data_IF_923371323878
#
_entry.id   IF_923371323878
#
_cell.length_a   1.000
_cell.length_b   1.000
_cell.length_c   1.000
_cell.angle_alpha   90.00
_cell.angle_beta   90.00
_cell.angle_gamma   90.00
#
_symmetry.space_group_name_H-M   'P 1'
#
loop_
_entity.id
_entity.type
_entity.pdbx_description
1 polymer ?
#
# COMPACT_ATOMS: atom_id res chain seq x y z
N UNK A 1 29.21 -2.94 71.38
CA UNK A 1 30.13 -2.94 69.86
C UNK A 1 28.76 -3.17 69.20
N UNK A 2 27.99 -2.93 68.48
CA UNK A 2 26.76 -2.96 67.95
C UNK A 2 26.51 -2.34 66.93
N UNK A 3 25.95 -2.99 65.96
CA UNK A 3 25.61 -3.19 63.81
C UNK A 3 25.26 -1.84 63.66
N UNK A 4 25.61 -1.25 62.49
CA UNK A 4 25.01 -0.52 61.74
C UNK A 4 25.16 -1.10 60.40
N UNK A 5 24.43 -1.45 60.04
CA UNK A 5 23.68 -2.00 58.89
C UNK A 5 23.34 -0.71 57.91
N UNK A 6 24.04 -0.48 57.14
CA UNK A 6 23.85 0.12 55.96
C UNK A 6 23.02 -0.50 54.61
N UNK A 7 22.17 0.32 54.61
CA UNK A 7 20.91 -0.06 53.71
C UNK A 7 21.27 0.58 52.25
N UNK A 8 22.13 0.02 51.46
CA UNK A 8 22.29 0.27 50.17
C UNK A 8 20.88 0.75 49.60
N UNK A 9 21.08 1.93 49.11
CA UNK A 9 19.66 2.10 47.85
C UNK A 9 20.05 1.38 46.92
N UNK A 10 18.86 0.85 46.32
CA UNK A 10 18.68 0.11 45.20
C UNK A 10 18.22 1.33 44.41
N UNK A 11 18.75 1.80 43.10
CA UNK A 11 18.63 2.53 41.90
C UNK A 11 17.50 1.75 41.12
N UNK A 12 16.61 1.24 41.11
CA UNK A 12 15.49 0.47 40.21
C UNK A 12 15.42 1.77 38.94
N UNK A 13 16.15 1.15 38.11
CA UNK A 13 16.10 2.21 36.51
C UNK A 13 14.74 1.73 35.97
N UNK A 14 13.71 2.38 36.27
CA UNK A 14 12.10 2.74 35.65
C UNK A 14 12.58 3.27 34.49
N UNK A 15 12.29 2.28 33.60
CA UNK A 15 12.43 2.53 32.10
C UNK A 15 11.40 3.57 31.49
N UNK A 16 10.83 4.48 31.18
CA UNK A 16 9.76 4.65 30.72
C UNK A 16 8.54 3.87 30.13
N UNK A 17 7.33 3.54 30.18
CA UNK A 17 6.47 2.64 29.59
C UNK A 17 6.31 2.86 28.49
N UNK A 18 6.61 3.78 28.04
CA UNK A 18 6.51 4.64 26.58
C UNK A 18 7.74 4.03 25.40
N UNK A 19 8.79 4.04 25.82
CA UNK A 19 10.43 3.54 25.07
C UNK A 19 10.24 2.15 24.53
N UNK A 20 8.94 1.09 25.94
CA UNK A 20 9.35 -0.28 25.44
C UNK A 20 8.14 -0.35 24.27
N UNK A 21 6.89 0.22 24.40
CA UNK A 21 6.16 0.28 23.47
C UNK A 21 6.59 0.62 22.11
N UNK A 22 6.90 2.23 21.85
CA UNK A 22 7.25 2.15 21.03
C UNK A 22 8.56 1.24 20.02
N UNK A 23 9.60 0.28 20.60
CA UNK A 23 10.34 -0.20 20.46
C UNK A 23 9.96 -1.49 20.00
N UNK A 24 8.91 -2.15 20.54
CA UNK A 24 8.35 -3.43 20.59
C UNK A 24 7.37 -2.92 18.96
N UNK A 25 6.67 -1.83 18.64
CA UNK A 25 6.27 -1.45 17.32
C UNK A 25 7.00 -1.50 16.55
N UNK A 26 8.51 -0.58 16.53
CA UNK A 26 9.55 -0.89 15.48
C UNK A 26 10.11 -1.98 15.31
N UNK A 27 10.47 -2.97 16.13
CA UNK A 27 10.29 -4.00 15.70
C UNK A 27 9.01 -4.61 15.20
N UNK A 28 8.03 -5.17 15.18
CA UNK A 28 6.58 -5.48 14.65
C UNK A 28 7.15 -4.99 13.18
N UNK A 29 6.95 -3.56 13.09
CA UNK A 29 6.77 -3.04 11.55
C UNK A 29 8.30 -3.40 10.55
N UNK A 30 9.33 -3.83 11.15
CA UNK A 30 10.43 -4.22 10.74
C UNK A 30 10.07 -5.74 10.07
N UNK A 31 9.67 -6.69 10.82
CA UNK A 31 9.94 -8.44 10.88
C UNK A 31 7.98 -8.38 10.30
N UNK A 32 7.41 -7.46 9.94
CA UNK A 32 5.86 -7.91 9.37
C UNK A 32 5.61 -7.07 8.05
N UNK A 33 4.75 -7.55 6.78
CA UNK A 33 4.72 -7.43 5.43
C UNK A 33 5.58 -7.17 4.37
N UNK A 34 6.43 -8.26 4.54
CA UNK A 34 7.43 -8.56 3.83
C UNK A 34 7.19 -9.06 2.30
N UNK A 35 5.88 -9.59 2.29
CA UNK A 35 4.76 -10.16 1.24
C UNK A 35 3.83 -8.86 0.44
N UNK A 36 3.34 -8.90 -0.57
CA UNK A 36 1.94 -8.12 -1.16
C UNK A 36 0.72 -8.98 -1.17
N UNK A 37 0.35 -8.39 -0.39
CA UNK A 37 -1.25 -8.91 -0.21
C UNK A 37 -1.88 -9.42 -1.85
N UNK A 38 -3.03 -10.65 -1.15
CA UNK A 38 -3.01 -11.47 -2.26
C UNK A 38 -4.48 -10.82 -3.29
N UNK A 39 -5.04 -9.38 -2.86
CA UNK A 39 -5.85 -8.75 -3.28
C UNK A 39 -4.65 -7.83 -4.61
N UNK A 40 -3.22 -8.00 -4.55
CA UNK A 40 -2.64 -7.40 -5.72
C UNK A 40 -2.10 -8.64 -6.98
N UNK A 41 -3.11 -10.02 -6.49
CA UNK A 41 -3.04 -11.13 -7.80
C UNK A 41 -4.10 -10.28 -8.48
N UNK A 42 -3.97 -11.10 -9.58
CA UNK A 42 -4.49 -11.11 -11.21
C UNK A 42 -5.52 -12.03 -10.30
N UNK A 43 -7.15 -12.14 -10.23
CA UNK A 43 -7.53 -13.67 -10.47
C UNK A 43 -8.13 -14.15 -11.31
N UNK A 44 -7.42 -14.29 -12.71
CA UNK A 44 -7.72 -14.83 -13.68
C UNK A 44 -6.03 -15.50 -14.04
N UNK A 45 -4.97 -15.69 -13.97
CA UNK A 45 -4.30 -15.99 -13.47
C UNK A 45 -2.88 -16.11 -12.48
N UNK A 46 -3.24 -15.68 -11.04
CA UNK A 46 -2.94 -15.65 -9.85
C UNK A 46 -1.77 -15.21 -9.77
N UNK A 47 -0.85 -14.40 -10.34
CA UNK A 47 0.51 -13.92 -10.32
C UNK A 47 -0.16 -12.40 -10.10
N UNK A 48 1.02 -12.09 -8.73
CA UNK A 48 0.89 -10.32 -8.53
C UNK A 48 1.16 -9.63 -10.08
N UNK A 49 0.38 -8.57 -9.97
CA UNK A 49 0.39 -7.65 -10.60
C UNK A 49 1.93 -6.92 -10.76
N UNK A 50 2.36 -6.62 -11.46
CA UNK A 50 3.60 -5.20 -11.66
C UNK A 50 2.96 -4.17 -10.87
N UNK A 51 3.99 -3.96 -10.12
CA UNK A 51 4.17 -2.06 -9.79
C UNK A 51 4.12 -1.28 -10.88
N UNK A 52 3.25 0.00 -10.89
CA UNK A 52 2.16 0.53 -9.91
C UNK A 52 1.15 -0.53 -10.65
N UNK A 53 0.39 -0.86 -9.53
CA UNK A 53 -0.74 -1.39 -10.14
C UNK A 53 -2.03 -1.45 -11.02
N UNK A 54 -1.84 -0.01 -10.70
CA UNK A 54 -2.77 0.69 -11.44
C UNK A 54 -2.61 1.25 -12.91
N UNK A 55 -1.13 0.74 -13.26
CA UNK A 55 -0.79 0.95 -14.50
C UNK A 55 -0.97 -0.21 -15.48
N UNK A 56 -0.98 -1.37 -14.62
CA UNK A 56 -1.11 -3.19 -15.24
C UNK A 56 -1.69 -3.78 -14.90
N UNK A 57 -2.82 -2.66 -14.50
CA UNK A 57 -4.45 -3.35 -14.39
C UNK A 57 -5.54 -2.47 -14.80
N UNK A 58 -7.11 -3.09 -14.78
CA UNK A 58 -8.26 -2.20 -14.24
C UNK A 58 -8.78 -3.04 -13.56
N UNK A 59 -9.37 -1.94 -12.56
CA UNK A 59 -10.44 -2.15 -11.89
C UNK A 59 -11.86 -2.83 -12.34
N UNK A 60 -12.32 -3.73 -11.95
CA UNK A 60 -13.68 -4.32 -12.51
C UNK A 60 -14.83 -3.50 -11.30
N UNK A 61 -15.36 -3.14 -11.82
CA UNK A 61 -16.34 -2.21 -10.56
C UNK A 61 -18.02 -3.43 -10.36
N UNK A 62 -17.86 -3.98 -10.91
CA UNK A 62 -19.18 -5.59 -10.87
C UNK A 62 -18.72 -5.98 -9.63
N UNK A 63 -17.04 -6.56 -9.29
CA UNK A 63 -17.04 -7.69 -8.77
C UNK A 63 -15.49 -6.66 -7.95
N UNK A 64 -15.11 -5.45 -8.16
CA UNK A 64 -14.02 -5.19 -7.45
C UNK A 64 -12.80 -5.68 -7.01
N UNK A 65 -12.60 -6.66 -8.01
CA UNK A 65 -11.33 -6.87 -8.53
C UNK A 65 -10.83 -6.78 -9.90
N UNK A 66 -9.30 -6.65 -9.53
CA UNK A 66 -7.87 -5.51 -10.59
C UNK A 66 -7.76 -7.09 -11.11
N UNK A 67 -7.91 -6.63 -12.70
CA UNK A 67 -6.97 -7.67 -13.76
C UNK A 67 -6.13 -6.55 -14.54
N UNK A 68 -4.89 -7.82 -14.74
CA UNK A 68 -3.78 -7.64 -15.12
C UNK A 68 -4.30 -6.77 -16.91
N UNK A 69 -3.59 -6.34 -17.37
CA UNK A 69 -3.78 -5.60 -18.90
C UNK A 69 -3.68 -6.82 -19.88
N UNK A 70 -2.63 -8.23 -19.25
CA UNK A 70 -2.51 -8.97 -20.35
C UNK A 70 -3.71 -9.99 -20.22
N UNK A 71 -4.16 -10.18 -18.70
CA UNK A 71 -5.79 -10.67 -18.85
C UNK A 71 -6.71 -10.75 -19.80
N UNK A 72 -6.77 -8.75 -19.45
CA UNK A 72 -7.86 -8.33 -19.77
C UNK A 72 -8.06 -8.30 -21.57
N UNK A 73 -6.61 -8.37 -21.75
CA UNK A 73 -6.17 -7.93 -23.59
C UNK A 73 -6.56 -9.81 -24.36
N UNK A 74 -6.30 -10.85 -23.65
CA UNK A 74 -6.67 -11.92 -23.86
C UNK A 74 -8.13 -12.49 -24.24
N UNK A 75 -8.92 -11.62 -23.14
CA UNK A 75 -10.27 -11.59 -22.81
C UNK A 75 -10.77 -10.93 -24.59
N UNK A 76 -10.39 -10.07 -24.56
CA UNK A 76 -10.84 -9.07 -25.62
C UNK A 76 -10.84 -9.41 -26.50
N UNK A 77 -9.57 -10.48 -27.01
CA UNK A 77 -9.65 -10.99 -28.18
C UNK A 77 -10.67 -12.29 -28.44
N UNK A 78 -11.03 -12.93 -27.41
CA UNK A 78 -12.05 -14.12 -27.63
C UNK A 78 -13.48 -13.88 -27.62
N UNK A 79 -13.58 -11.87 -27.57
CA UNK A 79 -14.84 -11.37 -27.98
C UNK A 79 -15.91 -11.01 -26.97
N UNK A 80 -15.10 -10.99 -26.06
CA UNK A 80 -15.50 -10.58 -24.33
C UNK A 80 -15.38 -9.09 -24.04
N UNK A 81 -15.77 -8.36 -24.77
CA UNK A 81 -15.66 -7.04 -24.92
C UNK A 81 -16.33 -6.00 -23.73
N UNK A 82 -17.71 -6.50 -24.18
CA UNK A 82 -18.83 -6.11 -23.01
C UNK A 82 -19.18 -6.96 -21.95
N UNK A 83 -18.09 -7.83 -21.54
CA UNK A 83 -18.81 -8.44 -20.05
C UNK A 83 -17.48 -8.74 -19.67
N UNK A 84 -17.28 -8.49 -17.74
CA UNK A 84 -16.17 -8.55 -17.18
C UNK A 84 -15.52 -10.39 -17.04
N UNK A 85 -14.53 -10.73 -17.65
CA UNK A 85 -13.86 -11.99 -17.87
C UNK A 85 -13.27 -12.29 -16.76
N UNK A 86 -13.70 -12.05 -15.37
CA UNK A 86 -13.86 -13.12 -14.41
C UNK A 86 -15.30 -12.90 -13.66
N UNK A 87 -15.94 -12.15 -13.76
CA UNK A 87 -17.39 -12.80 -12.82
C UNK A 87 -18.97 -12.69 -14.11
N UNK A 88 -18.27 -12.46 -15.48
CA UNK A 88 -19.54 -12.51 -16.70
C UNK A 88 -20.41 -11.19 -16.93
N UNK A 89 -20.45 -10.99 -15.57
CA UNK A 89 -21.52 -9.57 -15.74
C UNK A 89 -20.66 -8.52 -16.92
N UNK A 90 -22.10 -8.01 -17.43
CA UNK A 90 -21.74 -6.94 -18.54
C UNK A 90 -20.83 -5.22 -17.84
N UNK A 91 -20.35 -4.96 -18.66
CA UNK A 91 -19.26 -3.95 -18.48
C UNK A 91 -20.62 -2.75 -18.32
N UNK A 92 -20.51 -1.64 -17.24
CA UNK A 92 -21.52 -0.51 -17.14
C UNK A 92 -20.94 0.41 -18.12
N UNK A 93 -21.97 0.74 -18.77
CA UNK A 93 -21.87 1.10 -20.42
C UNK A 93 -21.96 3.26 -20.15
N UNK A 94 -22.26 3.83 -18.98
CA UNK A 94 -22.12 5.03 -18.52
C UNK A 94 -22.14 5.17 -16.89
N UNK A 95 -21.79 6.22 -16.35
CA UNK A 95 -21.53 6.36 -15.02
C UNK A 95 -22.11 6.28 -13.93
N UNK A 96 -23.89 6.03 -14.20
CA UNK A 96 -24.83 5.81 -13.07
C UNK A 96 -25.01 4.43 -13.03
N UNK A 97 -24.54 3.40 -14.23
CA UNK A 97 -24.44 2.09 -14.27
C UNK A 97 -23.31 1.78 -13.04
N UNK A 98 -21.79 2.22 -13.36
CA UNK A 98 -20.90 1.69 -12.81
C UNK A 98 -21.18 2.48 -10.95
N UNK A 99 -22.09 3.35 -11.03
CA UNK A 99 -22.10 3.69 -9.81
C UNK A 99 -23.28 2.96 -9.13
N UNK A 100 -24.17 2.50 -9.52
CA UNK A 100 -25.19 1.33 -9.06
C UNK A 100 -24.81 -0.07 -8.72
N UNK A 101 -23.43 -0.66 -9.86
CA UNK A 101 -22.69 -1.47 -9.45
C UNK A 101 -21.87 -1.62 -7.99
N UNK A 102 -21.02 -0.22 -7.86
CA UNK A 102 -20.39 0.29 -6.62
C UNK A 102 -21.12 0.08 -5.54
N UNK A 103 -22.65 0.52 -5.19
CA UNK A 103 -23.30 1.01 -4.24
C UNK A 103 -23.74 -0.34 -3.65
N UNK A 104 -24.06 -1.74 -5.07
CA UNK A 104 -24.07 -2.78 -4.76
C UNK A 104 -23.29 -3.12 -4.03
N UNK A 105 -21.88 -3.19 -4.06
CA UNK A 105 -20.84 -4.01 -3.25
C UNK A 105 -20.73 -2.88 -2.09
N UNK A 106 -20.50 -1.99 -1.72
CA UNK A 106 -21.19 -0.50 -0.75
C UNK A 106 -21.43 -1.26 0.00
N UNK A 107 -23.21 -1.77 -0.03
CA UNK A 107 -24.17 -2.07 0.66
C UNK A 107 -23.51 -3.84 1.49
N UNK A 108 -22.90 -4.62 0.81
CA UNK A 108 -22.45 -5.77 1.20
C UNK A 108 -21.28 -5.46 2.15
N UNK A 109 -20.97 -4.32 2.51
CA UNK A 109 -19.76 -3.97 3.03
C UNK A 109 -18.58 -4.39 2.39
N UNK A 110 -18.28 -4.54 1.03
CA UNK A 110 -16.90 -4.88 0.21
C UNK A 110 -16.12 -3.44 0.49
N UNK A 111 -14.48 -3.91 1.24
CA UNK A 111 -13.84 -2.97 1.58
C UNK A 111 -13.17 -2.15 0.50
N UNK A 112 -12.96 -2.68 -0.77
CA UNK A 112 -12.40 -2.19 -1.83
C UNK A 112 -13.97 -1.12 -2.42
N UNK A 113 -14.75 -1.90 -2.90
CA UNK A 113 -15.83 -0.79 -3.00
C UNK A 113 -16.36 0.32 -2.26
N UNK A 114 -16.31 0.38 -0.93
CA UNK A 114 -16.26 1.63 0.07
C UNK A 114 -14.83 2.69 -0.44
N UNK A 115 -13.87 1.89 -0.44
CA UNK A 115 -12.14 2.66 -0.83
C UNK A 115 -12.61 3.17 -2.05
N UNK A 116 -13.29 2.63 -2.89
CA UNK A 116 -13.50 2.82 -4.45
C UNK A 116 -14.60 4.11 -4.43
N UNK A 117 -15.23 4.35 -3.70
CA UNK A 117 -16.41 5.04 -3.56
C UNK A 117 -15.90 6.34 -2.48
N UNK A 118 -14.63 6.47 -1.86
CA UNK A 118 -14.29 7.27 -1.16
C UNK A 118 -13.47 8.19 -2.37
N UNK A 119 -12.88 7.28 -3.06
CA UNK A 119 -11.81 8.04 -3.86
C UNK A 119 -12.49 9.10 -4.57
N UNK A 120 -13.68 8.52 -5.56
CA UNK A 120 -15.25 9.26 -6.52
C UNK A 120 -15.59 10.82 -5.51
N UNK A 121 -15.58 10.66 -4.46
CA UNK A 121 -15.80 11.50 -3.52
C UNK A 121 -14.79 12.74 -3.48
N UNK A 122 -13.48 12.40 -3.95
CA UNK A 122 -12.80 13.26 -2.99
C UNK A 122 -12.06 13.37 -4.25
N UNK A 123 -12.18 13.07 -5.46
CA UNK A 123 -11.89 13.49 -6.96
C UNK A 123 -12.82 14.25 -7.72
N UNK A 124 -14.22 14.51 -7.17
CA UNK A 124 -15.86 14.72 -7.68
C UNK A 124 -15.77 13.84 -9.03
N UNK A 125 -15.93 12.44 -9.22
CA UNK A 125 -16.09 11.47 -10.09
C UNK A 125 -17.18 11.08 -10.32
N UNK A 126 -18.05 10.31 -11.49
CA UNK A 126 -19.00 9.32 -11.76
C UNK A 126 -20.49 10.58 -11.38
N UNK A 127 -20.17 11.95 -11.65
CA UNK A 127 -21.02 12.92 -11.56
C UNK A 127 -20.91 13.51 -9.87
N UNK A 128 -20.35 13.36 -9.22
CA UNK A 128 -20.35 13.44 -7.49
C UNK A 128 -19.05 15.22 -7.91
N UNK A 129 -20.14 16.18 -7.10
CA UNK A 129 -18.72 17.16 -6.82
C UNK A 129 -17.96 16.39 -5.70
N UNK A 130 -16.87 17.51 -5.71
CA UNK A 130 -15.79 17.02 -4.68
C UNK A 130 -16.12 17.51 -3.41
N UNK A 131 -16.04 16.11 -2.86
CA UNK A 131 -16.42 15.98 -1.04
C UNK A 131 -15.54 15.31 -0.57
N UNK A 132 -14.56 16.05 0.10
CA UNK A 132 -13.17 15.52 1.10
C UNK A 132 -13.73 14.59 3.07
N UNK A 133 -14.35 15.65 3.46
CA UNK A 133 -14.92 14.70 4.63
C UNK A 133 -15.36 13.57 4.31
N UNK A 134 -16.79 13.80 3.06
CA UNK A 134 -17.29 12.11 3.52
C UNK A 134 -16.43 11.36 2.92
N UNK A 135 -15.63 11.15 1.43
CA UNK A 135 -14.14 10.60 1.60
C UNK A 135 -13.57 9.99 2.67
N UNK A 136 -13.31 10.93 3.30
CA UNK A 136 -12.53 10.61 4.57
C UNK A 136 -13.33 9.32 5.87
N UNK A 137 -14.95 9.39 5.67
CA UNK A 137 -15.89 8.45 6.41
C UNK A 137 -15.98 7.37 5.65
N UNK A 138 -15.80 7.30 4.16
CA UNK A 138 -16.07 6.01 3.37
C UNK A 138 -14.68 4.95 3.91
N UNK A 139 -13.56 6.27 3.94
CA UNK A 139 -12.05 5.51 3.77
C UNK A 139 -12.03 5.18 5.62
N UNK A 140 -12.41 5.57 6.16
CA UNK A 140 -12.38 5.52 7.76
C UNK A 140 -12.78 3.80 7.92
N UNK A 141 -13.93 3.43 7.20
CA UNK A 141 -14.89 2.48 7.51
C UNK A 141 -14.42 1.02 6.47
N UNK A 142 -13.76 1.88 5.65
CA UNK A 142 -12.94 0.67 4.74
C UNK A 142 -11.76 0.25 5.54
N UNK A 143 -10.68 0.85 6.20
CA UNK A 143 -9.79 0.42 6.63
C UNK A 143 -10.47 0.05 7.64
N UNK A 144 -11.46 0.35 8.31
CA UNK A 144 -12.26 -1.05 9.58
C UNK A 144 -12.47 -2.31 9.02
N UNK A 145 -13.08 -2.07 7.62
CA UNK A 145 -13.04 -3.34 7.15
C UNK A 145 -11.75 -4.46 6.18
N UNK A 146 -10.41 -3.42 6.61
CA UNK A 146 -9.52 -4.29 6.14
C UNK A 146 -8.62 -3.92 4.89
N UNK A 147 -9.30 -2.28 3.62
CA UNK A 147 -8.61 -1.72 3.09
C UNK A 147 -7.26 -1.61 3.45
N UNK A 148 -6.63 -1.83 2.57
CA UNK A 148 -4.95 -1.47 3.08
C UNK A 148 -4.88 0.00 2.19
N UNK A 149 -5.21 0.26 0.58
CA UNK A 149 -5.17 1.37 0.09
C UNK A 149 -6.01 2.37 0.78
N UNK A 150 -7.40 2.22 1.73
CA UNK A 150 -8.03 3.30 2.87
C UNK A 150 -6.92 3.64 3.73
N UNK A 151 -6.29 2.83 4.34
CA UNK A 151 -5.68 3.08 4.86
C UNK A 151 -4.12 3.82 4.75
N UNK A 152 -3.92 3.49 3.52
CA UNK A 152 -2.51 4.51 2.41
C UNK A 152 -3.50 5.84 2.50
N UNK A 153 -4.60 6.07 1.79
CA UNK A 153 -5.12 7.05 1.82
C UNK A 153 -5.38 8.10 2.86
N UNK A 154 -6.20 7.40 3.87
CA UNK A 154 -6.04 8.23 5.14
C UNK A 154 -4.67 8.76 5.49
N UNK A 155 -3.63 7.79 5.09
CA UNK A 155 -2.11 7.83 5.67
C UNK A 155 -1.47 9.46 5.45
N UNK A 156 -1.24 9.33 3.58
CA UNK A 156 -1.46 10.27 2.93
C UNK A 156 -2.17 11.91 3.40
N UNK A 157 -3.39 11.72 3.30
CA UNK A 157 -4.33 12.56 3.69
C UNK A 157 -4.37 13.52 5.01
N UNK A 158 -3.75 12.94 6.17
CA UNK A 158 -3.34 13.50 7.32
C UNK A 158 -1.66 13.84 7.39
N UNK A 159 -1.19 13.19 6.57
CA UNK A 159 0.50 13.89 6.77
C UNK A 159 0.15 15.09 5.85
N UNK A 160 0.38 15.70 4.68
CA UNK A 160 0.00 16.56 4.02
C UNK A 160 -0.67 17.86 4.39
N UNK A 161 -2.19 17.40 5.16
CA UNK A 161 -2.99 18.36 5.49
C UNK A 161 -3.99 18.50 4.22
N UNK A 162 -4.27 17.39 3.44
CA UNK A 162 -5.31 18.01 2.29
C UNK A 162 -6.68 17.68 2.43
N UNK A 163 -7.06 18.59 2.56
CA UNK A 163 -8.48 18.61 3.07
C UNK A 163 -8.87 18.76 4.07
N UNK A 164 -7.98 18.74 5.39
CA UNK A 164 -7.89 18.47 6.83
C UNK A 164 -6.91 18.85 7.19
N UNK A 165 -6.78 19.45 8.71
CA UNK A 165 -5.71 19.96 9.78
C UNK A 165 -4.68 18.80 9.45
N UNK A 166 -3.48 19.06 9.26
CA UNK A 166 -2.21 18.49 9.08
C UNK A 166 -2.20 17.33 10.25
N UNK A 167 -2.07 16.28 10.76
CA UNK A 167 -1.70 15.37 11.58
C UNK A 167 -0.92 14.06 11.46
N UNK A 168 0.43 14.61 11.13
CA UNK A 168 1.50 13.71 10.62
C UNK A 168 2.06 12.33 11.91
N UNK A 169 1.79 12.66 12.91
CA UNK A 169 1.49 10.52 13.62
C UNK A 169 0.31 9.90 13.08
N UNK A 170 -0.94 10.58 13.16
CA UNK A 170 -2.02 10.01 12.91
C UNK A 170 -2.02 9.44 11.49
N UNK A 171 -1.29 10.18 10.62
CA UNK A 171 -1.07 10.06 9.33
C UNK A 171 0.31 8.53 8.91
N UNK A 172 1.33 8.22 9.69
CA UNK A 172 2.34 7.67 9.97
C UNK A 172 1.61 6.66 10.65
N UNK A 173 0.55 6.70 11.39
CA UNK A 173 0.24 5.74 12.22
C UNK A 173 -0.52 4.34 11.20
N UNK A 174 -1.61 5.18 10.41
CA UNK A 174 -2.30 4.63 9.23
C UNK A 174 -1.49 3.91 8.49
N UNK A 175 -0.43 4.71 7.69
CA UNK A 175 1.29 3.96 7.01
C UNK A 175 1.17 2.55 7.75
N UNK A 176 1.56 2.49 9.05
CA UNK A 176 2.29 1.79 9.31
C UNK A 176 1.13 0.30 9.51
N UNK A 177 0.38 0.37 9.77
CA UNK A 177 -1.09 -0.59 10.25
C UNK A 177 -0.91 -1.14 8.73
N UNK A 178 -1.28 -0.41 7.06
CA UNK A 178 -0.87 -0.98 6.50
C UNK A 178 0.43 -1.42 5.66
N UNK A 179 1.31 -1.20 6.36
CA UNK A 179 2.46 -1.43 5.73
C UNK A 179 3.10 -2.92 6.44
N UNK A 180 2.66 -2.98 7.49
CA UNK A 180 2.45 -4.01 8.32
C UNK A 180 2.07 -5.57 7.73
N UNK A 181 1.17 -4.98 7.03
CA UNK A 181 -0.28 -5.61 5.89
C UNK A 181 0.60 -6.04 4.62
N UNK A 182 1.32 -5.37 4.47
CA UNK A 182 2.38 -6.23 2.83
C UNK A 182 1.86 -4.99 2.05
N UNK A 183 1.57 -3.36 2.60
CA UNK A 183 1.14 -2.19 1.43
C UNK A 183 2.54 -1.70 1.22
N UNK A 184 2.40 -2.25 -0.50
CA UNK A 184 3.69 -1.32 -0.70
C UNK A 184 4.20 -0.02 -0.86
N UNK A 185 2.91 0.51 -0.95
CA UNK A 185 2.96 2.26 -0.93
C UNK A 185 3.37 3.00 0.34
N UNK A 186 2.52 2.41 1.04
CA UNK A 186 2.79 2.61 2.72
C UNK A 186 4.14 2.61 3.08
N UNK A 187 5.00 1.40 2.71
CA UNK A 187 5.93 1.29 3.46
C UNK A 187 7.34 1.89 2.39
N UNK A 188 6.91 2.15 1.42
CA UNK A 188 7.48 3.45 0.75
C UNK A 188 8.21 4.74 0.63
N UNK A 189 6.61 4.79 1.47
CA UNK A 189 6.08 5.93 2.44
C UNK A 189 6.52 6.48 3.50
N UNK A 190 6.72 5.65 4.50
CA UNK A 190 7.54 5.33 5.87
C UNK A 190 9.36 5.61 5.54
N UNK A 191 9.31 5.11 4.53
CA UNK A 191 11.17 5.03 4.14
C UNK A 191 11.19 6.74 3.88
N UNK A 192 10.47 7.46 3.21
CA UNK A 192 10.68 8.70 2.68
C UNK A 192 10.63 9.39 4.15
N UNK A 193 9.25 9.37 4.94
CA UNK A 193 9.52 9.70 6.21
C UNK A 193 10.69 10.01 7.08
N UNK A 194 11.35 8.76 7.19
CA UNK A 194 12.17 7.96 7.85
C UNK A 194 13.95 8.62 7.17
N UNK A 195 13.49 8.97 5.87
CA UNK A 195 14.72 10.22 5.36
C UNK A 195 14.64 11.67 5.70
N UNK A 196 13.62 12.23 5.44
CA UNK A 196 13.52 13.49 6.27
C UNK A 196 13.69 13.59 7.14
N UNK A 197 12.99 12.57 7.84
CA UNK A 197 13.81 13.49 9.84
C UNK A 197 15.59 12.58 10.05
N UNK A 198 15.92 12.29 8.94
CA UNK A 198 17.60 11.67 8.57
C UNK A 198 17.81 10.39 9.64
N UNK A 199 16.55 9.62 9.67
CA UNK A 199 17.13 8.20 10.05
C UNK A 199 17.38 7.54 8.76
N UNK A 200 18.55 8.02 8.45
CA UNK A 200 19.00 6.99 7.34
C UNK A 200 18.62 5.46 7.29
N UNK A 201 19.56 5.10 8.32
CA UNK A 201 19.19 3.73 8.38
C UNK A 201 17.94 2.74 8.38
N UNK A 202 16.91 3.52 8.86
CA UNK A 202 15.72 3.03 8.94
C UNK A 202 14.91 3.33 7.35
N UNK A 203 15.34 4.50 6.80
CA UNK A 203 14.81 4.95 5.60
C UNK A 203 15.59 3.58 4.43
N UNK A 204 16.62 2.97 4.77
CA UNK A 204 16.80 2.00 3.32
C UNK A 204 16.24 0.52 4.17
N UNK A 205 15.94 0.21 5.53
CA UNK A 205 15.38 -0.83 5.95
C UNK A 205 13.80 -0.85 5.07
N UNK A 206 13.00 0.22 5.42
CA UNK A 206 11.79 0.93 4.99
C UNK A 206 11.91 0.14 2.99
N UNK A 207 12.50 0.85 2.37
CA UNK A 207 13.05 0.46 1.31
C UNK A 207 13.39 -0.49 0.55
N UNK A 208 14.06 -1.11 1.27
CA UNK A 208 14.39 -2.77 0.77
C UNK A 208 13.75 -3.64 0.91
N UNK A 209 12.85 -3.40 2.20
CA UNK A 209 11.37 -4.15 2.07
C UNK A 209 10.53 -3.85 1.18
N UNK A 210 10.30 -2.38 0.50
CA UNK A 210 9.16 -2.13 -0.61
C UNK A 210 9.76 -2.69 -1.97
N UNK A 211 10.91 -2.90 -2.18
CA UNK A 211 11.70 -2.86 -3.24
C UNK A 211 11.96 -4.69 -2.94
N UNK A 212 12.04 -5.11 -2.59
CA UNK A 212 12.03 -6.93 -2.50
C UNK A 212 10.24 -7.11 -2.92
N UNK A 213 9.48 -5.81 -2.42
CA UNK A 213 8.23 -6.21 -3.58
C UNK A 213 7.80 -5.71 -4.50
N UNK A 214 8.70 -5.13 -5.32
CA UNK A 214 8.79 -4.55 -6.70
C UNK A 214 8.58 -3.14 -7.03
N UNK A 215 8.72 -2.70 -5.50
CA UNK A 215 8.88 -1.20 -6.15
C UNK A 215 9.97 -0.49 -6.20
N UNK A 216 9.95 0.07 -7.65
CA UNK A 216 11.09 0.40 -8.24
C UNK A 216 11.38 2.06 -7.74
N UNK A 217 10.64 2.58 -7.18
CA UNK A 217 11.02 3.80 -7.08
C UNK A 217 11.74 3.65 -5.10
N UNK A 218 11.57 2.82 -4.69
CA UNK A 218 12.17 2.42 -3.44
C UNK A 218 13.38 1.89 -3.61
N UNK A 219 13.77 1.23 -4.71
CA UNK A 219 15.07 0.74 -5.11
C UNK A 219 15.94 1.81 -5.96
N UNK A 220 15.49 2.88 -6.48
CA UNK A 220 15.95 4.30 -6.69
C UNK A 220 16.58 5.25 -5.70
N UNK A 221 15.63 5.25 -4.69
CA UNK A 221 16.31 5.92 -3.00
C UNK A 221 17.43 5.17 -2.67
N UNK A 222 17.58 3.98 -2.77
CA UNK A 222 18.27 3.06 -1.71
C UNK A 222 19.52 3.66 -2.87
N UNK A 223 19.45 3.38 -3.95
CA UNK A 223 20.96 3.61 -5.22
C UNK A 223 21.53 4.96 -5.00
N UNK A 224 20.17 5.74 -4.81
CA UNK A 224 20.86 7.56 -4.44
C UNK A 224 21.53 7.88 -3.52
N UNK A 225 21.01 7.17 -2.15
CA UNK A 225 21.54 7.02 -0.91
C UNK A 225 22.76 6.37 -0.88
N UNK A 226 23.13 5.40 -1.77
CA UNK A 226 24.24 4.66 -2.05
C UNK A 226 25.69 5.71 -2.57
N UNK A 227 24.99 6.10 -3.46
CA UNK A 227 26.14 7.75 -4.30
C UNK A 227 26.72 8.24 -3.13
N UNK A 228 25.34 8.84 -1.88
CA UNK A 228 25.78 9.85 -1.31
C UNK A 228 26.67 9.42 0.05
N UNK A 229 26.73 7.56 -0.14
CA UNK A 229 27.58 7.50 1.44
C UNK A 229 26.61 6.98 2.17
N UNK A 230 25.28 6.77 2.35
CA UNK A 230 24.10 6.58 3.27
C UNK A 230 23.93 5.36 3.28
N UNK A 231 23.89 4.65 1.95
CA UNK A 231 23.92 2.87 2.18
C UNK A 231 25.10 2.28 1.79
N UNK A 232 25.50 1.07 2.21
CA UNK A 232 26.13 0.49 1.94
C UNK A 232 26.06 -0.31 0.44
N UNK A 233 27.14 -0.12 -0.54
CA UNK A 233 27.04 -1.84 -1.52
C UNK A 233 26.42 -2.65 -1.16
N UNK A 234 26.32 -3.37 -0.12
CA UNK A 234 25.64 -4.58 0.15
C UNK A 234 24.43 -4.10 0.37
N UNK A 235 23.83 -3.47 0.86
CA UNK A 235 22.42 -3.18 0.96
C UNK A 235 21.84 -2.70 -0.43
N UNK A 236 22.26 -2.13 -1.16
CA UNK A 236 22.29 -1.82 -2.38
C UNK A 236 21.88 -2.93 -3.29
N UNK A 237 23.08 -3.55 -3.55
CA UNK A 237 22.96 -5.18 -4.37
C UNK A 237 21.69 -6.20 -3.89
N UNK A 238 21.28 -5.90 -2.63
CA UNK A 238 20.46 -7.08 -1.83
C UNK A 238 19.16 -6.09 -2.15
N UNK A 239 18.65 -4.72 -2.49
CA UNK A 239 17.28 -4.41 -2.82
C UNK A 239 17.67 -4.34 -4.44
N UNK A 240 18.32 -4.49 -5.24
CA UNK A 240 18.43 -4.93 -6.73
C UNK A 240 18.33 -6.24 -7.16
N UNK A 241 18.65 -7.44 -5.90
CA UNK A 241 18.65 -8.19 -6.56
C UNK A 241 16.79 -8.83 -5.74
N UNK A 242 16.79 -8.23 -4.77
CA UNK A 242 15.22 -8.79 -4.59
C UNK A 242 13.76 -8.01 -5.66
N UNK A 243 14.31 -6.68 -5.98
CA UNK A 243 13.32 -6.36 -7.04
C UNK A 243 13.35 -7.01 -8.22
N UNK A 244 14.45 -7.57 -8.74
CA UNK A 244 14.69 -8.70 -9.72
C UNK A 244 13.90 -9.32 -9.41
N UNK A 245 13.88 -10.35 -8.42
CA UNK A 245 13.28 -11.15 -8.49
C UNK A 245 11.68 -11.10 -7.94
N UNK A 246 11.23 -9.79 -7.94
CA UNK A 246 9.77 -9.59 -7.75
C UNK A 246 9.23 -9.53 -9.26
N UNK A 247 9.94 -8.69 -10.13
CA UNK A 247 9.83 -8.26 -11.29
C UNK A 247 9.52 -9.22 -11.98
N UNK A 248 10.65 -10.53 -11.97
CA UNK A 248 10.72 -11.98 -12.62
C UNK A 248 9.18 -12.80 -12.14
N UNK A 249 8.59 -12.98 -10.63
CA UNK A 249 7.39 -13.12 -10.27
C UNK A 249 6.13 -12.67 -11.21
N UNK A 250 6.49 -11.52 -11.60
CA UNK A 250 5.06 -10.82 -12.45
C UNK A 250 5.27 -10.94 -13.84
N UNK A 251 6.31 -11.62 -13.99
CA UNK A 251 6.38 -11.60 -15.92
C UNK A 251 5.15 -12.80 -16.30
N UNK A 252 4.60 -12.07 -17.51
CA UNK A 252 3.62 -12.88 -18.27
C UNK A 252 3.58 -12.73 -19.43
N UNK A 253 4.08 -13.24 -20.63
CA UNK A 253 3.94 -13.59 -22.05
C UNK A 253 2.35 -12.59 -22.75
N UNK A 254 0.95 -12.55 -21.66
CA UNK A 254 0.53 -11.74 -22.48
C UNK A 254 0.49 -10.26 -21.38
N UNK A 255 1.30 -10.31 -20.15
CA UNK A 255 1.80 -8.44 -20.27
C UNK A 255 2.14 -8.26 -20.73
N UNK A 256 3.39 -8.89 -21.17
CA UNK A 256 4.19 -8.34 -21.75
C UNK A 256 4.27 -7.47 -23.11
N UNK A 257 3.24 -8.29 -23.88
CA UNK A 257 2.51 -8.41 -24.99
C UNK A 257 1.39 -7.12 -24.81
N UNK A 258 0.72 -7.61 -24.06
CA UNK A 258 -0.22 -5.74 -23.39
C UNK A 258 0.72 -4.24 -23.50
N UNK A 259 1.91 -4.72 -23.14
CA UNK A 259 2.56 -3.76 -22.82
C UNK A 259 3.39 -3.16 -24.48
N UNK A 260 3.74 -3.97 -25.20
CA UNK A 260 3.69 -3.73 -26.81
C UNK A 260 3.18 -2.81 -27.66
N UNK A 261 1.52 -3.62 -27.06
CA UNK A 261 0.50 -3.03 -28.04
C UNK A 261 -0.28 -1.83 -26.98
N UNK A 262 -0.01 -1.04 -25.80
CA UNK A 262 0.08 -0.05 -25.39
C UNK A 262 -1.26 -0.06 -24.83
N UNK A 263 -1.93 -1.32 -24.42
CA UNK A 263 -3.20 -1.89 -23.25
C UNK A 263 -2.86 -1.90 -21.94
#
# INVERSE_FOLDING_TARGET
MSNGAAAVADSANVEPAGLGVAQNLQQQLMTSGHERPEEDACPICFDLIELPVAKHSKTKVCCMKMMCNGCIMVAERRGMNDICPFCRTPLPVDDASKLAMIQKRVNKGDADAINHLGYKYYYGKLGFTKDVPHAIELWTEAAELGSLDAHYELGILNYYGHGVQEDKPRGIHNLQQAAMKGHVGSRAFLGSVEYDEENHQLAVQHWMISAKMGDQKSLNNIKDMFKEGLATKAQYAEALLGYRDAVEETRSPQREEAKRLGV
#
